data_IF_662412728301
#
_entry.id   IF_662412728301
#
_cell.length_a   1.000
_cell.length_b   1.000
_cell.length_c   1.000
_cell.angle_alpha   90.00
_cell.angle_beta   90.00
_cell.angle_gamma   90.00
#
_symmetry.space_group_name_H-M   'P 1'
#
loop_
_entity.id
_entity.type
_entity.pdbx_description
1 polymer ?
#
# COMPACT_ATOMS: atom_id res chain seq x y z
N UNK A 1 19.68 5.44 -28.34
CA UNK A 1 18.60 5.91 -27.38
C UNK A 1 17.31 4.87 -28.10
N UNK A 2 16.94 4.32 -26.79
CA UNK A 2 15.49 3.38 -26.25
C UNK A 2 14.46 4.56 -27.06
N UNK A 3 13.24 3.72 -27.38
CA UNK A 3 12.03 4.15 -27.24
C UNK A 3 10.96 3.98 -26.14
N UNK A 4 11.07 5.01 -25.46
CA UNK A 4 9.55 4.99 -24.35
C UNK A 4 8.08 4.99 -24.54
N UNK A 5 7.34 3.78 -24.42
CA UNK A 5 5.89 4.37 -24.26
C UNK A 5 5.58 4.63 -23.28
N UNK A 6 4.68 5.75 -22.77
CA UNK A 6 4.50 6.23 -21.64
C UNK A 6 2.57 5.81 -21.68
N UNK A 7 2.20 4.70 -20.73
CA UNK A 7 1.25 4.10 -20.35
C UNK A 7 0.87 4.62 -19.32
N UNK A 8 -0.62 4.99 -19.14
CA UNK A 8 -1.00 5.27 -17.81
C UNK A 8 -2.38 4.79 -18.00
N UNK A 9 -3.02 4.61 -16.93
CA UNK A 9 -4.45 4.46 -16.79
C UNK A 9 -5.41 5.39 -16.12
N UNK A 10 -6.45 5.89 -16.37
CA UNK A 10 -6.97 7.37 -15.75
C UNK A 10 -8.37 7.18 -15.14
N UNK A 11 -8.73 7.83 -14.66
CA UNK A 11 -10.03 8.30 -14.81
C UNK A 11 -10.34 9.42 -13.48
N UNK A 12 -11.11 10.92 -14.12
CA UNK A 12 -11.87 11.57 -13.96
C UNK A 12 -10.53 12.48 -12.97
N UNK A 13 -9.57 12.60 -13.67
CA UNK A 13 -8.17 13.37 -13.41
C UNK A 13 -8.18 14.54 -14.49
N UNK A 14 -9.39 15.53 -15.07
CA UNK A 14 -9.55 16.41 -15.57
C UNK A 14 -8.53 17.80 -15.05
N UNK A 15 -8.05 17.69 -13.49
CA UNK A 15 -7.51 19.07 -13.29
C UNK A 15 -5.71 18.29 -13.64
N UNK A 16 -5.32 17.62 -13.47
CA UNK A 16 -4.26 16.46 -13.45
C UNK A 16 -3.53 16.40 -14.54
N UNK A 17 -4.40 16.10 -15.34
CA UNK A 17 -4.33 15.50 -16.66
C UNK A 17 -3.13 16.41 -18.25
N UNK A 18 -3.20 17.48 -17.63
CA UNK A 18 -2.30 18.47 -18.32
C UNK A 18 -1.06 18.50 -17.76
N UNK A 19 -1.11 18.79 -16.39
CA UNK A 19 0.24 18.75 -16.36
C UNK A 19 0.78 17.42 -16.17
N UNK A 20 0.60 16.64 -15.90
CA UNK A 20 1.42 15.19 -16.11
C UNK A 20 1.90 14.73 -17.48
N UNK A 21 1.07 14.80 -18.57
CA UNK A 21 1.26 14.53 -19.80
C UNK A 21 2.76 15.91 -20.44
N UNK A 22 2.37 17.09 -19.74
CA UNK A 22 3.26 17.84 -19.96
C UNK A 22 4.72 17.66 -19.47
N UNK A 23 4.54 17.39 -17.98
CA UNK A 23 6.13 16.81 -17.55
C UNK A 23 6.85 15.89 -17.80
N UNK A 24 5.23 14.62 -18.30
CA UNK A 24 6.32 12.88 -19.34
C UNK A 24 6.17 13.01 -20.74
N UNK A 25 6.09 14.23 -21.13
CA UNK A 25 6.05 14.32 -23.14
C UNK A 25 7.63 14.54 -23.57
N UNK A 26 8.70 14.66 -22.60
CA UNK A 26 9.95 14.98 -23.46
C UNK A 26 10.60 13.42 -22.86
N UNK A 27 9.96 12.71 -22.23
CA UNK A 27 10.77 11.23 -21.94
C UNK A 27 10.19 10.79 -23.31
N UNK A 28 8.78 10.96 -23.05
CA UNK A 28 8.24 9.45 -23.97
C UNK A 28 8.17 9.86 -25.68
N UNK A 29 8.23 8.80 -26.47
CA UNK A 29 8.21 9.21 -27.72
C UNK A 29 6.66 8.32 -28.62
N UNK A 30 5.98 7.76 -27.61
CA UNK A 30 4.53 7.73 -27.45
C UNK A 30 3.58 7.91 -26.21
N UNK A 31 2.56 7.90 -26.03
CA UNK A 31 1.68 8.54 -24.64
C UNK A 31 0.29 7.79 -25.04
N UNK A 32 0.21 6.79 -24.35
CA UNK A 32 -0.82 5.76 -24.13
C UNK A 32 -1.80 6.02 -22.60
N UNK A 33 -2.84 6.70 -23.09
CA UNK A 33 -3.68 6.55 -22.00
C UNK A 33 -4.86 6.20 -21.97
N UNK A 34 -5.14 4.86 -20.58
CA UNK A 34 -6.43 3.99 -21.08
C UNK A 34 -7.57 4.82 -20.43
N UNK A 35 -8.73 5.47 -20.43
CA UNK A 35 -9.70 6.09 -19.85
C UNK A 35 -10.76 5.03 -19.29
N UNK A 36 -10.63 4.75 -18.15
CA UNK A 36 -11.56 3.41 -17.21
C UNK A 36 -13.02 3.75 -16.52
N UNK A 37 -12.98 5.02 -17.82
CA UNK A 37 -14.73 5.54 -17.03
C UNK A 37 -15.18 6.94 -16.84
N UNK A 38 -13.92 7.87 -17.01
CA UNK A 38 -14.07 9.44 -16.87
C UNK A 38 -15.56 9.68 -17.44
N UNK A 39 -15.91 10.94 -16.27
CA UNK A 39 -17.46 11.56 -16.39
C UNK A 39 -17.04 13.00 -16.82
N UNK A 40 -15.63 13.75 -16.90
CA UNK A 40 -15.17 14.76 -17.05
C UNK A 40 -14.48 14.91 -18.48
N UNK A 41 -13.44 15.91 -18.37
CA UNK A 41 -13.14 16.25 -19.65
C UNK A 41 -11.46 15.96 -19.95
N UNK A 42 -11.27 14.60 -18.76
CA UNK A 42 -9.91 13.58 -19.02
C UNK A 42 -9.64 13.07 -20.03
N UNK A 43 -10.29 12.81 -20.80
CA UNK A 43 -9.87 12.13 -22.24
C UNK A 43 -9.41 13.11 -22.96
N UNK A 44 -10.34 14.05 -23.16
CA UNK A 44 -10.38 15.04 -24.34
C UNK A 44 -8.98 15.84 -23.67
N UNK A 45 -8.74 16.13 -23.06
CA UNK A 45 -7.48 16.97 -22.60
C UNK A 45 -6.83 16.21 -22.80
N UNK A 46 -6.04 14.69 -22.77
CA UNK A 46 -5.09 13.48 -22.68
C UNK A 46 -5.20 13.65 -25.07
N UNK A 47 -6.01 13.76 -25.50
CA UNK A 47 -6.30 13.77 -26.90
C UNK A 47 -5.28 15.37 -27.10
N UNK A 48 -5.88 16.18 -26.68
CA UNK A 48 -5.26 17.52 -27.13
C UNK A 48 -3.71 17.85 -26.73
N UNK A 49 -2.94 16.86 -25.79
CA UNK A 49 -2.04 16.90 -25.79
C UNK A 49 -1.02 15.79 -26.85
N UNK A 50 -1.54 15.36 -27.45
CA UNK A 50 -0.94 14.32 -28.59
C UNK A 50 -1.25 12.71 -27.77
N UNK A 51 -1.61 12.31 -26.67
CA UNK A 51 -2.07 11.32 -26.38
C UNK A 51 -2.96 10.38 -27.21
N UNK A 52 -2.69 8.78 -27.22
CA UNK A 52 -3.31 8.20 -28.26
C UNK A 52 -3.91 7.51 -26.97
N UNK A 53 -5.70 8.23 -26.88
CA UNK A 53 -6.58 8.05 -25.89
C UNK A 53 -7.64 6.68 -26.33
N UNK A 54 -7.49 5.54 -25.15
CA UNK A 54 -8.08 4.17 -25.45
C UNK A 54 -9.28 4.08 -24.05
N UNK A 55 -10.15 3.69 -24.56
CA UNK A 55 -11.51 3.28 -23.51
C UNK A 55 -11.33 2.11 -23.17
N UNK A 56 -11.41 1.86 -21.51
CA UNK A 56 -11.61 0.20 -20.79
C UNK A 56 -12.43 0.04 -19.94
N UNK A 57 -13.04 -0.69 -19.75
CA UNK A 57 -14.78 -0.84 -19.06
C UNK A 57 -14.24 -1.22 -18.04
N UNK A 58 -14.07 -0.65 -16.70
CA UNK A 58 -13.77 -0.64 -15.57
C UNK A 58 -13.84 -2.51 -14.89
N UNK A 59 -12.84 -3.56 -14.49
CA UNK A 59 -13.54 -4.65 -14.17
C UNK A 59 -13.33 -4.69 -13.01
N UNK A 60 -13.08 -3.47 -12.14
CA UNK A 60 -12.67 -3.97 -10.81
C UNK A 60 -11.35 -4.22 -10.30
N UNK A 61 -10.33 -4.31 -11.52
CA UNK A 61 -8.85 -4.99 -11.39
C UNK A 61 -8.08 -3.42 -12.37
N UNK A 62 -7.54 -3.04 -11.30
CA UNK A 62 -5.94 -1.92 -12.00
C UNK A 62 -5.15 -3.58 -13.19
N UNK A 63 -4.60 -4.21 -12.56
CA UNK A 63 -4.30 -4.66 -13.60
C UNK A 63 -4.86 -5.77 -15.08
N UNK A 64 -6.05 -5.52 -14.95
CA UNK A 64 -6.88 -5.98 -16.40
C UNK A 64 -6.87 -4.42 -17.43
N UNK A 65 -6.81 -3.14 -16.40
CA UNK A 65 -6.53 -2.17 -17.18
C UNK A 65 -5.25 -1.78 -17.13
N UNK A 66 -4.07 -2.18 -16.73
CA UNK A 66 -2.91 -2.04 -17.17
C UNK A 66 -1.93 -2.71 -17.84
N UNK A 67 -2.53 -3.98 -17.79
CA UNK A 67 -2.22 -5.12 -19.24
C UNK A 67 -2.98 -4.89 -20.78
N UNK A 68 -4.33 -3.76 -20.26
CA UNK A 68 -4.57 -3.07 -21.92
C UNK A 68 -3.77 -2.37 -22.52
N UNK A 69 -3.70 -1.34 -21.46
CA UNK A 69 -2.67 -0.45 -21.76
C UNK A 69 -1.30 -1.14 -22.19
N UNK A 70 -0.73 -1.89 -21.73
CA UNK A 70 0.63 -2.09 -22.36
C UNK A 70 0.23 -2.81 -23.72
N UNK A 71 -1.08 -4.11 -23.46
CA UNK A 71 -0.89 -4.19 -25.43
C UNK A 71 -1.08 -3.32 -26.32
N UNK A 72 -1.06 -1.97 -25.84
CA UNK A 72 -0.95 -0.81 -26.87
C UNK A 72 0.43 -0.34 -27.18
N UNK A 73 1.13 -0.56 -26.32
CA UNK A 73 2.62 0.38 -26.45
C UNK A 73 3.34 -1.05 -27.65
N UNK A 74 3.88 0.23 -28.34
CA UNK A 74 5.20 -0.34 -29.28
C UNK A 74 6.59 0.35 -29.10
N UNK A 75 6.96 1.27 -27.94
CA UNK A 75 7.98 1.39 -27.84
C UNK A 75 9.03 -0.02 -27.58
N UNK A 76 9.90 0.22 -27.02
CA UNK A 76 11.18 -0.80 -26.64
C UNK A 76 10.61 -1.31 -25.27
N UNK A 77 10.15 0.03 -24.49
CA UNK A 77 10.19 0.29 -22.95
C UNK A 77 8.86 0.42 -22.55
N UNK A 78 7.95 0.25 -21.86
CA UNK A 78 6.88 0.52 -21.11
C UNK A 78 6.88 1.42 -19.67
N UNK A 79 6.88 3.26 -19.86
CA UNK A 79 7.45 3.72 -18.44
C UNK A 79 5.90 4.00 -17.66
N UNK A 80 5.35 3.25 -16.77
CA UNK A 80 4.00 3.36 -16.33
C UNK A 80 4.46 3.95 -14.83
N UNK A 81 3.22 5.03 -15.24
CA UNK A 81 2.90 6.13 -14.62
C UNK A 81 1.50 6.48 -14.22
N UNK A 82 1.36 6.91 -13.29
CA UNK A 82 -0.30 7.34 -12.42
C UNK A 82 -0.30 8.71 -12.60
N UNK A 83 -1.36 9.14 -12.41
CA UNK A 83 -1.92 10.83 -12.74
C UNK A 83 -1.34 11.75 -12.17
N UNK A 84 -0.85 11.00 -10.44
CA UNK A 84 -0.58 11.84 -9.46
C UNK A 84 1.20 11.69 -9.68
N UNK A 85 1.97 11.41 -10.41
CA UNK A 85 3.73 11.46 -10.49
C UNK A 85 3.74 12.31 -11.03
N UNK A 86 4.81 12.68 -10.33
CA UNK A 86 5.84 13.75 -11.32
C UNK A 86 7.17 13.82 -11.12
N UNK A 87 8.03 13.81 -12.59
CA UNK A 87 9.53 14.52 -12.62
C UNK A 87 9.35 15.48 -12.28
N UNK A 88 10.75 16.06 -11.27
CA UNK A 88 10.90 17.40 -11.06
C UNK A 88 12.41 17.52 -12.75
N UNK A 89 12.73 18.31 -12.33
CA UNK A 89 13.46 19.15 -13.46
C UNK A 89 14.87 17.66 -13.32
N UNK A 90 15.25 17.74 -12.23
CA UNK A 90 16.61 17.27 -12.29
C UNK A 90 16.18 15.75 -12.64
N UNK A 91 15.42 15.01 -11.75
CA UNK A 91 15.14 13.67 -12.41
C UNK A 91 14.45 13.66 -14.03
N UNK A 92 14.30 14.42 -14.57
CA UNK A 92 13.83 14.55 -15.61
C UNK A 92 15.16 15.00 -16.51
N UNK A 93 15.93 15.14 -16.48
CA UNK A 93 17.27 15.09 -17.04
C UNK A 93 18.19 14.21 -16.66
N UNK A 94 18.16 13.31 -15.97
CA UNK A 94 18.71 11.44 -15.12
C UNK A 94 17.92 10.82 -16.22
N UNK A 95 16.30 10.59 -16.31
CA UNK A 95 15.51 10.03 -17.37
C UNK A 95 15.81 10.30 -18.72
N UNK A 96 16.43 11.52 -19.03
CA UNK A 96 16.51 11.62 -20.56
C UNK A 96 18.37 10.50 -20.80
N UNK A 97 19.15 11.20 -19.85
CA UNK A 97 20.30 10.58 -19.99
C UNK A 97 20.34 9.09 -20.40
N UNK A 98 19.24 8.30 -19.12
CA UNK A 98 19.06 6.98 -19.27
C UNK A 98 18.38 6.41 -20.25
N UNK A 99 17.52 7.44 -20.96
CA UNK A 99 16.90 6.66 -22.23
C UNK A 99 18.10 6.72 -23.18
N UNK A 100 18.98 8.12 -23.39
CA UNK A 100 20.27 7.43 -24.09
C UNK A 100 21.02 6.61 -24.41
N UNK A 101 21.70 6.33 -22.85
CA UNK A 101 22.40 5.59 -22.51
C UNK A 101 22.02 3.66 -21.94
N UNK A 102 20.58 3.71 -21.77
CA UNK A 102 20.35 2.09 -21.52
C UNK A 102 20.82 1.27 -22.28
N UNK A 103 21.38 0.09 -21.77
CA UNK A 103 22.00 -1.28 -21.29
C UNK A 103 20.88 -1.94 -22.13
N UNK A 104 20.90 -2.29 -23.99
CA UNK A 104 19.76 -3.37 -24.44
C UNK A 104 19.53 -4.76 -23.29
N UNK A 105 20.38 -4.79 -22.16
CA UNK A 105 19.82 -6.26 -21.51
C UNK A 105 19.58 -6.00 -20.51
N UNK A 106 19.11 -4.38 -19.76
CA UNK A 106 18.42 -4.34 -18.83
C UNK A 106 16.71 -4.77 -18.93
N UNK A 107 16.26 -5.44 -18.26
CA UNK A 107 14.43 -5.99 -18.37
C UNK A 107 13.57 -4.36 -17.38
N UNK A 108 14.42 -4.33 -16.34
CA UNK A 108 13.39 -3.37 -15.71
C UNK A 108 14.22 -2.45 -14.71
N UNK A 109 13.58 -0.86 -14.85
CA UNK A 109 14.19 -0.13 -14.10
C UNK A 109 13.38 0.50 -13.11
N UNK A 110 13.84 0.07 -11.46
CA UNK A 110 13.14 1.09 -10.29
C UNK A 110 13.83 2.68 -10.26
N UNK A 111 12.63 3.04 -9.49
CA UNK A 111 12.75 3.96 -9.35
C UNK A 111 12.58 4.81 -8.42
N UNK A 112 12.78 5.52 -7.22
CA UNK A 112 12.60 5.71 -5.54
C UNK A 112 11.20 6.73 -6.10
N UNK A 113 10.70 6.47 -4.90
CA UNK A 113 9.11 7.30 -4.88
C UNK A 113 8.58 7.68 -4.04
N UNK A 114 8.96 8.79 -4.13
CA UNK A 114 8.80 9.58 -2.65
C UNK A 114 7.41 10.63 -2.06
N UNK A 115 7.66 11.12 -1.20
CA UNK A 115 6.25 11.93 -0.60
C UNK A 115 5.31 10.77 -0.40
N UNK A 116 5.44 9.43 0.23
CA UNK A 116 4.95 8.77 0.25
C UNK A 116 3.73 9.00 1.62
N UNK A 117 4.32 9.95 2.58
CA UNK A 117 3.93 9.97 4.06
C UNK A 117 3.06 11.08 3.91
N UNK A 118 2.79 12.09 2.88
CA UNK A 118 1.70 13.31 2.23
C UNK A 118 0.61 12.17 2.35
N UNK A 119 -0.12 12.86 2.71
CA UNK A 119 -2.00 12.28 2.33
C UNK A 119 -2.45 10.59 3.04
N UNK A 120 -2.29 10.18 3.97
CA UNK A 120 -2.48 9.20 4.44
C UNK A 120 -2.41 7.74 3.99
N UNK A 121 -1.46 7.52 3.25
CA UNK A 121 -1.82 6.30 2.40
C UNK A 121 -0.80 5.16 3.59
N UNK A 122 -0.94 3.91 3.28
CA UNK A 122 -0.77 2.50 3.77
C UNK A 122 0.76 2.63 4.43
N UNK A 123 1.74 3.21 3.66
CA UNK A 123 2.95 3.11 3.23
C UNK A 123 3.55 3.34 4.32
N UNK A 124 4.68 2.88 5.04
CA UNK A 124 5.93 3.21 6.72
C UNK A 124 6.98 4.23 5.91
N UNK A 125 6.79 4.41 5.16
CA UNK A 125 8.48 4.91 3.88
C UNK A 125 7.94 5.96 3.20
N UNK A 126 8.84 6.97 3.24
CA UNK A 126 9.07 8.17 2.25
C UNK A 126 9.15 7.85 0.98
N UNK A 127 10.55 6.87 0.99
CA UNK A 127 11.72 6.74 -0.13
C UNK A 127 11.48 5.28 0.12
N UNK A 128 11.22 4.54 -1.48
CA UNK A 128 10.93 3.31 -1.64
C UNK A 128 11.60 2.86 -3.55
N UNK A 129 12.08 2.15 -3.86
CA UNK A 129 12.52 1.61 -5.09
C UNK A 129 11.25 0.82 -5.26
N UNK A 130 10.56 1.38 -6.95
CA UNK A 130 9.19 0.89 -7.35
C UNK A 130 9.73 0.25 -8.94
N UNK A 131 9.51 -0.88 -9.20
CA UNK A 131 9.48 -1.12 -10.60
C UNK A 131 8.58 -0.20 -11.49
N UNK A 132 9.01 0.93 -12.57
CA UNK A 132 8.43 1.84 -13.16
C UNK A 132 8.77 1.68 -14.88
N UNK A 133 10.08 1.47 -15.55
CA UNK A 133 10.28 1.14 -16.49
C UNK A 133 10.54 -0.31 -16.87
N UNK A 134 9.85 -1.30 -18.10
CA UNK A 134 9.53 -2.52 -18.34
C UNK A 134 9.72 -2.28 -19.76
N UNK A 135 11.04 -3.16 -20.14
CA UNK A 135 11.69 -3.53 -21.71
C UNK A 135 10.08 -4.39 -22.17
N UNK A 136 9.43 -3.66 -23.16
CA UNK A 136 8.30 -4.31 -23.61
C UNK A 136 8.37 -5.69 -24.12
N UNK A 137 9.39 -6.13 -24.93
CA UNK A 137 9.23 -7.38 -25.20
C UNK A 137 11.19 -7.82 -24.95
N UNK A 138 10.89 -9.14 -24.06
CA UNK A 138 12.55 -9.74 -23.06
C UNK A 138 12.94 -10.80 -24.49
N UNK A 139 13.52 -11.03 -24.65
CA UNK A 139 14.37 -11.47 -25.14
C UNK A 139 15.19 -12.98 -24.70
N UNK A 140 15.33 -13.93 -25.26
CA UNK A 140 16.50 -15.66 -24.09
C UNK A 140 17.67 -14.84 -24.30
N UNK A 141 18.52 -15.12 -22.91
CA UNK A 141 19.81 -14.86 -23.37
C UNK A 141 20.33 -16.47 -22.72
N UNK A 142 21.48 -17.02 -23.13
CA UNK A 142 22.04 -17.76 -23.12
C UNK A 142 23.60 -17.38 -21.80
N UNK A 143 23.50 -17.82 -21.26
CA UNK A 143 24.47 -17.40 -19.52
C UNK A 143 25.37 -18.73 -19.48
N UNK A 144 26.69 -18.41 -19.33
CA UNK A 144 27.96 -19.48 -19.31
C UNK A 144 28.74 -20.22 -20.00
N UNK A 145 30.02 -19.73 -19.93
CA UNK A 145 30.86 -20.89 -21.41
C UNK A 145 30.91 -22.11 -21.28
N UNK A 146 30.14 -22.67 -19.94
CA UNK A 146 29.70 -24.35 -20.38
C UNK A 146 28.90 -24.70 -19.06
N UNK A 147 27.67 -25.60 -19.18
CA UNK A 147 27.09 -26.14 -18.87
C UNK A 147 25.93 -24.75 -19.00
N UNK A 148 25.66 -24.42 -20.25
CA UNK A 148 24.90 -23.62 -20.44
C UNK A 148 23.35 -23.32 -20.30
N UNK A 149 22.75 -22.19 -19.69
CA UNK A 149 21.39 -22.24 -19.52
C UNK A 149 21.16 -20.41 -19.85
N UNK A 150 19.30 -20.74 -19.81
CA UNK A 150 18.97 -19.41 -19.93
C UNK A 150 18.71 -18.97 -18.74
N UNK A 151 18.95 -17.47 -19.35
CA UNK A 151 18.32 -16.74 -17.90
C UNK A 151 17.03 -16.56 -18.13
N UNK A 152 16.67 -17.09 -16.60
CA UNK A 152 15.29 -16.70 -16.30
C UNK A 152 14.44 -15.56 -15.99
N UNK A 153 15.17 -15.06 -14.94
CA UNK A 153 15.34 -14.05 -14.11
C UNK A 153 15.46 -12.69 -14.83
N UNK A 154 14.36 -11.78 -15.20
CA UNK A 154 15.18 -10.15 -15.31
C UNK A 154 16.19 -9.58 -14.86
N UNK A 155 17.19 -9.02 -15.35
CA UNK A 155 17.99 -7.56 -15.25
C UNK A 155 17.50 -6.72 -14.92
N UNK A 156 17.75 -6.24 -13.44
CA UNK A 156 17.25 -5.20 -12.98
C UNK A 156 18.05 -4.10 -12.39
N UNK A 157 17.93 -2.80 -12.85
CA UNK A 157 18.53 -1.58 -12.36
C UNK A 157 18.00 -0.67 -11.60
N UNK A 158 18.74 -0.91 -10.45
CA UNK A 158 18.41 0.21 -9.23
C UNK A 158 18.67 1.88 -9.82
N UNK A 159 17.82 2.81 -10.34
CA UNK A 159 18.30 4.30 -10.78
C UNK A 159 18.60 5.06 -9.90
N UNK A 160 18.85 6.13 -9.76
CA UNK A 160 18.95 7.18 -8.61
C UNK A 160 17.99 8.16 -9.16
N UNK A 161 17.11 7.82 -9.77
CA UNK A 161 15.87 8.83 -10.37
C UNK A 161 14.63 8.87 -9.51
N UNK A 162 14.04 9.73 -9.49
CA UNK A 162 13.06 9.92 -8.18
C UNK A 162 11.89 10.30 -9.11
N UNK A 163 10.70 9.71 -8.32
CA UNK A 163 9.29 10.26 -8.78
C UNK A 163 8.67 10.61 -7.49
N UNK A 164 8.23 12.23 -7.71
CA UNK A 164 7.54 12.18 -6.68
C UNK A 164 5.70 12.44 -6.86
N UNK A 165 5.45 11.27 -6.08
CA UNK A 165 3.67 10.99 -5.69
C UNK A 165 2.75 11.94 -5.37
N UNK A 166 2.10 12.50 -5.81
CA UNK A 166 0.78 13.69 -5.13
C UNK A 166 -0.83 13.61 -4.94
N UNK A 167 -1.19 12.44 -4.02
CA UNK A 167 -2.38 11.34 -4.27
C UNK A 167 -3.02 12.84 -3.60
N UNK A 168 -5.05 12.83 -4.33
CA UNK A 168 -5.88 13.51 -4.64
C UNK A 168 -6.76 13.18 -3.74
N UNK A 169 -6.67 12.77 -2.26
CA UNK A 169 -7.76 12.18 -1.15
C UNK A 169 -7.96 10.76 -1.09
N UNK A 170 -8.65 10.72 0.46
CA UNK A 170 -8.72 9.45 0.25
C UNK A 170 -9.29 8.23 -0.10
N UNK A 171 -8.35 7.23 -1.05
CA UNK A 171 -8.36 6.56 -1.72
C UNK A 171 -8.78 4.55 -0.77
N UNK A 172 -8.71 5.05 0.07
CA UNK A 172 -9.19 3.72 0.92
C UNK A 172 -10.43 2.77 0.96
N UNK A 173 -11.42 3.53 0.35
CA UNK A 173 -13.04 3.06 0.63
C UNK A 173 -13.07 2.29 -1.05
N UNK A 174 -12.56 2.79 -1.79
CA UNK A 174 -12.12 2.22 -3.06
C UNK A 174 -11.56 1.10 -3.18
N UNK A 175 -10.36 1.03 -2.68
CA UNK A 175 -8.86 0.03 -2.29
C UNK A 175 -9.48 -0.91 -2.11
N UNK A 176 -10.43 -1.00 -0.48
CA UNK A 176 -11.29 -1.70 0.74
C UNK A 176 -12.29 -2.02 -0.12
N UNK A 177 -13.51 -1.83 -1.08
CA UNK A 177 -14.19 -2.49 -2.25
C UNK A 177 -13.63 -3.65 -3.12
N UNK A 178 -12.26 -2.98 -3.62
CA UNK A 178 -11.42 -3.96 -4.69
C UNK A 178 -11.39 -4.94 -3.85
N UNK A 179 -10.53 -5.26 -2.61
CA UNK A 179 -10.02 -5.88 -1.66
C UNK A 179 -11.11 -7.27 -1.14
N UNK A 180 -12.47 -6.41 -0.88
CA UNK A 180 -13.42 -7.48 -0.75
C UNK A 180 -14.28 -7.95 -1.83
N UNK A 181 -14.16 -7.47 -2.82
CA UNK A 181 -14.62 -8.40 -4.10
C UNK A 181 -13.41 -9.74 -4.47
N UNK A 182 -12.56 -9.50 -4.43
CA UNK A 182 -11.59 -10.09 -4.68
C UNK A 182 -11.23 -11.13 -3.85
N UNK A 183 -11.50 -11.32 -2.57
CA UNK A 183 -11.70 -11.85 -1.37
C UNK A 183 -12.42 -13.27 -1.51
N UNK A 184 -13.92 -12.84 -2.18
CA UNK A 184 -14.93 -13.22 -2.60
C UNK A 184 -15.08 -14.03 -3.86
N UNK A 185 -13.96 -13.58 -5.08
CA UNK A 185 -13.89 -14.24 -6.03
C UNK A 185 -12.92 -15.05 -5.59
N UNK A 186 -11.69 -15.11 -5.15
CA UNK A 186 -10.69 -15.70 -5.13
C UNK A 186 -9.71 -15.71 -4.12
N UNK A 187 -8.88 -16.75 -3.40
CA UNK A 187 -8.24 -16.68 -2.75
C UNK A 187 -6.87 -15.83 -2.60
N UNK A 188 -6.67 -14.65 -1.66
CA UNK A 188 -5.75 -13.68 -1.89
C UNK A 188 -4.34 -14.02 -1.35
N UNK A 189 -3.59 -14.16 -2.47
CA UNK A 189 -2.06 -14.04 -1.87
C UNK A 189 -1.61 -13.59 -0.99
N UNK A 190 -0.68 -14.15 -0.29
CA UNK A 190 -0.16 -13.38 1.17
C UNK A 190 0.14 -11.99 0.88
N UNK A 191 0.60 -11.29 -0.21
CA UNK A 191 1.01 -10.07 -0.16
C UNK A 191 -0.72 -9.48 -0.17
N UNK A 192 -1.52 -9.44 -0.92
CA UNK A 192 -2.96 -9.10 -0.95
C UNK A 192 -3.71 -9.27 -0.16
N UNK A 193 -3.68 -10.47 0.81
CA UNK A 193 -3.89 -10.65 1.96
C UNK A 193 -3.43 -9.53 3.21
N UNK A 194 -2.04 -9.51 3.33
CA UNK A 194 -1.57 -8.59 4.58
C UNK A 194 -1.55 -7.15 4.14
N UNK A 195 -1.90 -6.24 2.83
CA UNK A 195 -2.66 -5.64 2.12
C UNK A 195 -3.81 -4.88 2.42
N UNK A 196 -4.54 -6.10 3.14
CA UNK A 196 -6.28 -5.81 2.86
C UNK A 196 -6.10 -5.79 4.54
N UNK A 197 -5.39 -6.22 5.24
CA UNK A 197 -5.52 -6.09 6.67
C UNK A 197 -5.02 -4.76 6.82
N UNK A 198 -3.86 -4.17 6.50
CA UNK A 198 -3.69 -2.88 7.09
C UNK A 198 -4.61 -2.49 6.23
N UNK A 199 -4.91 -1.94 5.45
CA UNK A 199 -6.01 -0.66 4.91
C UNK A 199 -6.91 -0.62 5.87
N UNK A 200 -7.56 -2.23 5.97
CA UNK A 200 -8.75 -2.29 7.47
C UNK A 200 -8.18 -1.47 8.38
N UNK A 201 -7.36 -1.73 9.29
CA UNK A 201 -6.53 -0.89 10.38
C UNK A 201 -6.50 0.18 10.55
N UNK A 202 -5.84 0.58 9.05
CA UNK A 202 -5.57 2.11 9.29
C UNK A 202 -6.87 3.12 8.33
N UNK A 203 -7.65 2.71 7.83
CA UNK A 203 -8.81 3.66 6.98
C UNK A 203 -9.99 2.77 7.03
N UNK A 204 -10.20 1.91 7.66
CA UNK A 204 -11.20 1.06 7.85
C UNK A 204 -12.76 1.51 8.51
N UNK A 205 -13.62 1.54 8.24
CA UNK A 205 -15.14 1.88 9.21
C UNK A 205 -15.70 0.68 9.38
N UNK A 206 -16.33 0.96 10.53
CA UNK A 206 -17.42 -0.33 10.75
C UNK A 206 -18.19 -1.23 9.96
N UNK A 207 -18.68 -0.29 8.75
CA UNK A 207 -19.15 -1.30 7.81
C UNK A 207 -18.49 -2.33 6.86
N UNK A 208 -16.91 -1.70 6.94
CA UNK A 208 -15.90 -2.42 5.93
C UNK A 208 -15.37 -3.24 6.82
N UNK A 209 -15.30 -3.14 7.91
CA UNK A 209 -14.85 -4.43 9.14
C UNK A 209 -16.16 -5.31 8.99
N UNK A 210 -17.14 -5.08 9.04
CA UNK A 210 -18.54 -6.06 9.22
C UNK A 210 -18.82 -6.77 7.75
N UNK A 211 -18.24 -6.45 6.87
CA UNK A 211 -18.30 -6.76 5.55
C UNK A 211 -17.45 -8.04 5.32
N UNK A 212 -15.96 -7.91 5.31
CA UNK A 212 -14.82 -8.82 5.76
C UNK A 212 -14.61 -9.16 6.86
N UNK A 213 -15.61 -9.65 8.29
CA UNK A 213 -15.69 -10.35 8.94
C UNK A 213 -15.62 -11.53 8.61
N UNK A 214 -16.46 -12.07 7.74
CA UNK A 214 -16.36 -13.59 7.19
C UNK A 214 -15.21 -14.07 6.76
N UNK A 215 -14.67 -13.28 5.75
CA UNK A 215 -13.36 -13.85 5.09
C UNK A 215 -12.20 -13.72 6.20
N UNK A 216 -12.05 -13.08 6.98
CA UNK A 216 -10.59 -12.96 8.03
C UNK A 216 -11.06 -14.26 9.10
N UNK A 217 -12.31 -14.14 9.07
CA UNK A 217 -12.94 -15.83 10.35
C UNK A 217 -12.34 -16.78 9.72
N UNK A 218 -12.80 -16.94 8.54
CA UNK A 218 -12.13 -18.48 7.57
C UNK A 218 -10.62 -18.53 7.81
N UNK A 219 -10.22 -17.36 6.99
CA UNK A 219 -8.44 -17.43 6.82
C UNK A 219 -7.95 -17.85 8.79
N UNK A 220 -8.66 -16.92 9.46
CA UNK A 220 -7.94 -17.40 10.92
C UNK A 220 -7.61 -18.67 11.00
N UNK A 221 -8.35 -19.51 10.59
CA UNK A 221 -8.49 -20.57 10.51
C UNK A 221 -8.27 -21.65 9.53
N UNK A 222 -7.92 -21.07 8.44
CA UNK A 222 -7.30 -22.15 7.61
C UNK A 222 -6.13 -22.74 7.86
N UNK A 223 -6.21 -23.46 6.96
CA UNK A 223 -4.52 -24.30 7.03
C UNK A 223 -3.81 -24.24 5.68
N UNK A 224 -2.75 -24.10 6.23
CA UNK A 224 -1.48 -23.49 4.82
C UNK A 224 -1.78 -21.70 5.40
N UNK A 225 -1.84 -20.82 5.93
CA UNK A 225 -1.40 -19.34 6.28
C UNK A 225 0.14 -20.20 7.60
N UNK A 226 0.77 -19.07 7.26
CA UNK A 226 2.12 -18.69 7.88
C UNK A 226 0.98 -17.64 9.24
N UNK A 227 2.22 -18.27 10.72
CA UNK A 227 2.00 -17.53 11.97
C UNK A 227 1.31 -16.38 12.26
N UNK A 228 2.20 -15.63 11.07
CA UNK A 228 1.41 -13.70 11.15
C UNK A 228 0.76 -13.94 9.85
N UNK A 229 0.02 -14.29 9.17
CA UNK A 229 -1.11 -14.25 8.61
C UNK A 229 -2.42 -14.29 9.62
N UNK A 230 -2.06 -15.53 10.08
CA UNK A 230 -3.05 -15.82 10.85
C UNK A 230 -3.36 -14.87 12.12
N UNK A 231 -2.04 -14.06 12.69
CA UNK A 231 -2.15 -13.08 13.96
C UNK A 231 -2.87 -12.14 12.86
N UNK A 232 -2.62 -11.49 11.78
CA UNK A 232 -3.10 -10.73 11.46
C UNK A 232 -4.70 -10.96 11.31
N UNK A 233 -4.99 -12.04 11.24
CA UNK A 233 -6.56 -12.04 10.67
C UNK A 233 -7.26 -12.12 11.72
N UNK A 234 -6.46 -12.67 13.07
CA UNK A 234 -7.26 -12.48 14.01
C UNK A 234 -7.57 -11.16 14.75
N UNK A 235 -6.58 -10.18 14.22
CA UNK A 235 -6.90 -8.53 14.67
C UNK A 235 -7.70 -8.22 14.12
N UNK A 236 -7.94 -8.30 13.15
CA UNK A 236 -9.25 -8.16 12.09
C UNK A 236 -10.73 -8.50 12.41
N UNK A 237 -10.47 -9.42 13.02
CA UNK A 237 -11.64 -10.66 13.36
C UNK A 237 -11.79 -9.90 14.86
N UNK A 238 -11.01 -9.80 15.50
CA UNK A 238 -11.03 -9.29 17.03
C UNK A 238 -11.40 -7.41 17.32
N UNK A 239 -10.89 -7.23 15.84
CA UNK A 239 -11.43 -5.22 15.81
C UNK A 239 -12.72 -5.65 15.78
N UNK A 240 -13.42 -6.22 14.74
CA UNK A 240 -14.84 -6.35 14.65
C UNK A 240 -15.54 -6.75 14.99
N UNK A 241 -15.25 -8.10 15.65
CA UNK A 241 -15.65 -8.42 17.22
C UNK A 241 -16.44 -7.24 18.10
N UNK A 242 -15.62 -6.72 18.90
CA UNK A 242 -15.63 -5.36 19.36
C UNK A 242 -16.57 -4.27 18.97
N UNK A 243 -16.23 -4.07 17.28
CA UNK A 243 -17.12 -3.14 17.26
C UNK A 243 -18.66 -3.46 17.39
N UNK A 244 -18.70 -4.79 16.69
CA UNK A 244 -20.28 -5.55 16.77
C UNK A 244 -20.67 -5.89 17.95
N UNK A 245 -19.70 -6.05 19.29
CA UNK A 245 -20.14 -6.17 20.55
C UNK A 245 -20.33 -7.95 20.26
N UNK A 246 -20.04 -8.70 19.77
CA UNK A 246 -19.37 -10.42 20.12
C UNK A 246 -18.10 -10.46 20.88
N UNK A 247 -18.45 -10.31 21.83
CA UNK A 247 -17.31 -10.74 23.00
C UNK A 247 -16.89 -12.40 22.99
N UNK A 248 -17.63 -13.04 22.80
CA UNK A 248 -17.35 -14.91 22.57
C UNK A 248 -16.30 -14.77 21.78
N UNK A 249 -16.41 -14.16 20.47
CA UNK A 249 -15.59 -14.16 19.02
C UNK A 249 -14.18 -13.43 19.44
N UNK A 250 -14.76 -12.12 20.35
CA UNK A 250 -13.37 -11.20 20.29
C UNK A 250 -12.36 -12.24 21.49
N UNK A 251 -12.73 -12.79 22.56
CA UNK A 251 -11.95 -13.61 23.13
C UNK A 251 -11.54 -15.01 22.88
N UNK A 252 -11.98 -15.24 21.74
CA UNK A 252 -11.71 -16.51 21.06
C UNK A 252 -10.64 -16.28 20.27
N UNK A 253 -10.68 -15.15 19.29
CA UNK A 253 -9.42 -14.55 18.61
C UNK A 253 -8.28 -14.00 19.67
N UNK A 254 -8.79 -13.13 20.53
CA UNK A 254 -7.47 -12.37 21.08
C UNK A 254 -6.84 -13.83 21.71
N UNK A 255 -7.10 -14.96 22.01
CA UNK A 255 -6.73 -15.91 22.99
C UNK A 255 -5.50 -16.38 21.68
N UNK A 256 -6.27 -16.59 20.64
CA UNK A 256 -5.52 -17.51 19.73
C UNK A 256 -4.13 -16.87 19.22
N UNK A 257 -4.13 -15.35 18.89
CA UNK A 257 -3.12 -14.47 18.55
C UNK A 257 -2.21 -14.70 19.83
N UNK A 258 -2.65 -14.16 20.70
CA UNK A 258 -1.91 -14.30 21.86
C UNK A 258 -1.05 -15.31 22.40
N UNK A 259 -1.22 -16.74 22.31
CA UNK A 259 -0.69 -18.13 21.99
C UNK A 259 0.07 -18.27 21.22
N UNK A 260 -0.53 -17.58 19.95
CA UNK A 260 0.88 -17.24 19.04
C UNK A 260 2.08 -16.41 18.83
N UNK A 261 2.12 -15.86 20.65
CA UNK A 261 3.38 -14.45 20.60
C UNK A 261 3.02 -13.17 20.59
N UNK A 262 1.51 -12.80 20.24
CA UNK A 262 1.21 -11.63 20.71
C UNK A 262 1.00 -10.48 19.39
N UNK A 263 0.84 -9.51 19.65
CA UNK A 263 1.33 -8.41 18.51
C UNK A 263 0.59 -7.13 18.80
N UNK A 264 1.08 -5.86 18.88
CA UNK A 264 0.50 -4.39 19.34
C UNK A 264 -0.59 -4.17 19.23
N UNK A 265 -0.89 -4.18 18.02
CA UNK A 265 -2.53 -4.45 17.45
C UNK A 265 -3.16 -4.70 18.21
N UNK A 266 -3.33 -6.21 19.03
CA UNK A 266 -4.06 -7.18 19.66
C UNK A 266 -4.00 -6.86 20.81
N UNK A 267 -3.02 -6.18 21.15
CA UNK A 267 -2.72 -6.08 23.04
C UNK A 267 -3.30 -4.42 22.92
N UNK A 268 -3.45 -3.51 21.67
CA UNK A 268 -4.41 -2.26 21.53
C UNK A 268 -6.09 -2.46 21.65
N UNK A 269 -6.23 -3.46 20.73
CA UNK A 269 -7.45 -4.04 20.86
C UNK A 269 -8.21 -4.70 22.61
N UNK A 270 -7.72 -5.61 23.06
CA UNK A 270 -7.66 -5.69 24.48
C UNK A 270 -7.45 -4.26 25.72
N UNK A 271 -6.90 -3.27 25.09
CA UNK A 271 -6.82 -2.42 25.82
C UNK A 271 -7.87 -1.33 25.68
N UNK A 272 -8.59 -1.18 24.21
CA UNK A 272 -9.99 -0.67 24.28
C UNK A 272 -11.02 -1.72 24.55
N UNK A 273 -11.14 -2.56 24.63
CA UNK A 273 -11.97 -3.37 25.28
C UNK A 273 -12.24 -3.64 26.95
N UNK A 274 -11.18 -3.11 27.27
CA UNK A 274 -11.24 -2.98 29.07
C UNK A 274 -11.53 -1.48 29.53
N UNK A 275 -10.90 -0.85 28.58
CA UNK A 275 -11.46 0.91 29.02
C UNK A 275 -13.12 1.12 28.42
N UNK A 276 -13.23 0.30 27.60
CA UNK A 276 -15.10 0.73 27.32
C UNK A 276 -15.94 -0.70 28.61
N UNK A 277 -15.16 -0.77 29.25
CA UNK A 277 -15.92 -1.68 30.17
C UNK A 277 -15.34 -0.87 31.69
N UNK A 278 -14.57 0.12 31.32
CA UNK A 278 -14.43 1.08 32.54
C UNK A 278 -13.39 0.54 33.11
N UNK A 279 -12.65 -0.13 32.67
CA UNK A 279 -11.25 -1.20 33.93
C UNK A 279 -9.91 -0.02 32.99
N UNK A 280 -9.60 1.24 33.62
CA UNK A 280 -8.35 1.89 32.96
C UNK A 280 -6.97 0.98 33.46
N UNK A 281 -6.88 0.46 34.81
CA UNK A 281 -5.72 -0.21 35.46
C UNK A 281 -5.57 -1.84 34.31
N UNK A 282 -6.45 -2.01 33.53
CA UNK A 282 -6.37 -3.69 32.91
C UNK A 282 -6.24 -3.06 31.95
N UNK A 283 -6.70 -2.05 31.24
CA UNK A 283 -6.09 -1.38 29.69
C UNK A 283 -4.78 -0.79 29.97
N UNK A 284 -4.18 -0.38 30.81
CA UNK A 284 -3.26 0.53 30.83
C UNK A 284 -2.05 -0.95 30.69
N UNK A 285 -2.60 -1.80 30.86
CA UNK A 285 -1.47 -3.53 30.84
C UNK A 285 -1.35 -3.65 29.80
N UNK A 286 -2.29 -4.06 29.10
CA UNK A 286 -2.76 -3.84 27.20
C UNK A 286 -2.16 -3.00 26.87
N UNK A 287 -1.94 -1.66 26.85
CA UNK A 287 -1.46 -0.87 26.12
C UNK A 287 -0.46 -0.57 26.53
N UNK A 288 0.16 -0.44 27.67
CA UNK A 288 2.06 -0.85 28.00
C UNK A 288 2.20 -2.08 27.31
N UNK A 289 1.86 -3.24 27.30
CA UNK A 289 2.54 -4.43 26.13
C UNK A 289 2.24 -4.10 24.70
N UNK A 290 1.49 -3.07 24.45
CA UNK A 290 1.73 -2.63 23.22
C UNK A 290 2.71 -1.61 22.47
N UNK A 291 3.06 -0.77 23.21
CA UNK A 291 4.23 -0.07 23.53
C UNK A 291 5.17 -0.60 23.42
N UNK A 292 5.78 -1.85 24.65
CA UNK A 292 7.19 -1.89 24.92
C UNK A 292 7.16 -3.51 24.94
N UNK A 293 6.00 -4.22 24.98
CA UNK A 293 6.67 -5.91 24.74
C UNK A 293 6.12 -6.17 23.63
N UNK A 294 5.68 -6.17 22.35
CA UNK A 294 5.28 -6.56 21.37
C UNK A 294 5.60 -5.68 20.26
N UNK A 295 5.47 -6.60 19.08
CA UNK A 295 5.92 -5.80 17.69
C UNK A 295 4.51 -5.83 16.79
N UNK A 296 4.27 -4.34 15.87
CA UNK A 296 3.14 -4.43 15.40
C UNK A 296 3.39 -4.76 13.95
N UNK A 297 2.32 -5.31 13.36
CA UNK A 297 2.40 -6.43 12.33
C UNK A 297 1.58 -5.58 11.02
N UNK A 298 0.72 -4.39 11.22
CA UNK A 298 0.22 -4.06 10.39
C UNK A 298 -0.05 -2.44 10.23
N UNK A 299 -0.12 -2.15 11.46
CA UNK A 299 0.15 -0.34 11.50
C UNK A 299 1.08 -0.07 12.73
N UNK A 300 2.34 0.62 12.32
CA UNK A 300 3.94 0.51 13.31
C UNK A 300 3.14 1.81 14.36
N UNK A 301 1.82 2.68 13.88
CA UNK A 301 1.80 3.29 15.17
C UNK A 301 1.06 2.48 16.63
N UNK A 302 0.45 1.33 16.33
CA UNK A 302 0.37 0.48 17.33
C UNK A 302 0.90 -0.28 18.33
N UNK A 303 2.43 0.00 17.90
CA UNK A 303 3.51 -0.33 18.45
C UNK A 303 4.21 1.23 19.15
N UNK A 304 3.63 2.04 19.00
CA UNK A 304 4.41 3.60 19.19
C UNK A 304 2.90 4.78 19.94
N UNK A 305 3.21 5.58 19.31
CA UNK A 305 2.29 6.64 19.56
C UNK A 305 0.61 6.43 20.38
N UNK A 306 -0.17 5.58 19.09
CA UNK A 306 -1.24 5.24 19.73
C UNK A 306 -1.25 4.66 21.84
N UNK A 307 -0.61 3.71 21.66
CA UNK A 307 -0.96 2.98 22.65
C UNK A 307 0.08 3.91 23.37
N UNK A 308 0.79 4.75 23.49
CA UNK A 308 1.46 5.62 24.86
C UNK A 308 0.28 7.24 25.04
N UNK A 309 -0.75 7.37 24.47
CA UNK A 309 -1.48 7.86 23.92
C UNK A 309 -3.10 7.28 24.75
N UNK A 310 -3.33 5.94 25.03
CA UNK A 310 -3.72 5.49 25.70
C UNK A 310 -3.60 5.08 26.98
N UNK A 311 -2.37 4.68 27.04
CA UNK A 311 -1.74 5.14 28.37
C UNK A 311 -1.84 6.16 29.14
N UNK A 312 -1.86 7.24 28.63
CA UNK A 312 -1.89 8.49 29.27
C UNK A 312 -3.34 8.70 29.89
N UNK A 313 -4.25 8.14 28.97
CA UNK A 313 -5.79 8.61 29.48
C UNK A 313 -6.17 7.33 30.13
N UNK A 314 -5.84 6.66 30.33
CA UNK A 314 -5.81 5.43 31.83
C UNK A 314 -5.53 5.92 32.99
N UNK A 315 -4.31 6.60 33.40
CA UNK A 315 -3.56 7.07 34.08
C UNK A 315 -4.30 8.24 34.57
N UNK A 316 -4.69 8.95 33.67
CA UNK A 316 -5.60 10.45 33.97
C UNK A 316 -7.13 9.51 34.56
N UNK A 317 -7.99 8.52 34.36
CA UNK A 317 -8.54 8.04 34.52
C UNK A 317 -8.71 7.96 36.31
N UNK A 318 -7.63 7.34 36.89
CA UNK A 318 -6.93 7.04 37.60
C UNK A 318 -6.60 7.50 38.73
N UNK A 319 -6.24 8.91 37.96
CA UNK A 319 -5.89 9.98 39.44
C UNK A 319 -4.34 10.10 39.30
N UNK A 320 -3.66 9.57 38.35
CA UNK A 320 -2.16 9.38 38.61
C UNK A 320 -1.49 10.58 37.66
N UNK A 321 -1.40 11.83 38.15
CA UNK A 321 -0.78 12.75 37.16
C UNK A 321 0.54 12.52 36.38
N UNK A 322 1.62 12.20 36.96
CA UNK A 322 3.01 12.07 37.08
C UNK A 322 3.09 10.95 35.86
N UNK A 323 2.56 9.90 35.70
CA UNK A 323 2.11 8.88 34.68
C UNK A 323 1.49 9.34 33.26
N UNK A 324 0.36 10.30 33.53
CA UNK A 324 -0.43 10.66 32.27
C UNK A 324 0.69 12.04 31.48
N UNK A 325 1.56 12.71 32.48
CA UNK A 325 2.06 13.56 32.01
C UNK A 325 3.51 12.88 31.22
N UNK A 326 3.93 12.19 31.43
CA UNK A 326 5.06 11.20 31.34
C UNK A 326 4.29 10.57 30.07
N UNK A 327 3.24 9.75 29.93
CA UNK A 327 3.33 8.62 28.62
C UNK A 327 2.99 9.71 27.56
N UNK A 328 1.90 10.81 28.26
CA UNK A 328 1.55 12.19 26.89
C UNK A 328 3.54 12.53 26.49
N UNK A 329 4.09 13.23 26.89
CA UNK A 329 5.47 13.46 26.12
C UNK A 329 6.18 12.00 25.67
N UNK A 330 5.99 11.19 26.22
CA UNK A 330 6.32 10.24 25.39
C UNK A 330 5.82 9.64 23.74
N UNK A 331 4.47 9.86 23.44
CA UNK A 331 3.85 10.03 22.69
C UNK A 331 4.03 10.75 21.69
N UNK A 332 4.25 12.19 22.19
CA UNK A 332 4.76 13.29 21.52
C UNK A 332 5.80 13.76 21.05
N UNK A 333 7.12 12.67 21.53
CA UNK A 333 8.48 12.11 21.47
C UNK A 333 8.53 10.90 20.35
N UNK A 334 7.66 10.21 20.42
CA UNK A 334 7.74 9.33 19.34
C UNK A 334 8.09 9.66 18.11
N UNK A 335 8.61 8.77 17.13
CA UNK A 335 9.09 9.38 15.83
C UNK A 335 9.18 7.56 15.16
N UNK A 336 8.09 7.90 13.87
CA UNK A 336 8.16 6.71 12.73
C UNK A 336 9.52 5.64 12.77
N UNK A 337 9.77 4.82 13.11
CA UNK A 337 11.08 3.67 13.15
C UNK A 337 11.68 3.93 11.66
N UNK A 338 12.83 4.77 10.96
CA UNK A 338 13.51 4.14 9.70
C UNK A 338 13.97 2.89 9.62
N UNK A 339 13.03 2.38 8.63
CA UNK A 339 13.78 0.92 8.21
C UNK A 339 15.44 1.21 7.01
#
# INVERSE_FOLDING_TARGET
MIKISLCMIVKNEQKNMAEILNNLKPIADEMIVVDTGSADDTAEIARSLGAQVFTFSWTGSFADARNFAFSKASGDYIYSADADERLDEENLQRFLCLKECMDPQIDIVQMYYRNQLQGNTVYNFDRELRPKLFKRLRTFTWLEPVHEQVRLDPLVFDSDIEIDHFPEGDHASRDLAVFLRASREQALSPRLFSLYARELMIAGRESDFREALPFFEKEANAEGRSVDEVKQACVIVCHAARLLRKERTFFQYALKNVAAGGCSEMCCELGEFYLEEGQPKEAALWFYNAAYETEPLLDVHRGGDLPLRRLSECYALMGEEEQTHAYADAANAWKMPQQ
#
